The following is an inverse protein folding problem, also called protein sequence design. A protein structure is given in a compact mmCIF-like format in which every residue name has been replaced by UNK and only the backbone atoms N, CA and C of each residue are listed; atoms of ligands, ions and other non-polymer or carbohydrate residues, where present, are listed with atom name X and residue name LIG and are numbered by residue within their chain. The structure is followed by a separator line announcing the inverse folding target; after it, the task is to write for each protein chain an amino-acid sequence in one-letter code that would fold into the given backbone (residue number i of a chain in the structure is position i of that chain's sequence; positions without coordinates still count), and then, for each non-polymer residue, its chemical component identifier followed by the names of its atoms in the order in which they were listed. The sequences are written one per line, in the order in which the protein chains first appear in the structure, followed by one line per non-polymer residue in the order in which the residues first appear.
data_IF_826704478260
#
_entry.id   IF_826704478260
#
_cell.length_a   1.000
_cell.length_b   1.000
_cell.length_c   1.000
_cell.angle_alpha   90.00
_cell.angle_beta   90.00
_cell.angle_gamma   90.00
#
_symmetry.space_group_name_H-M   'P 1'
#
loop_
_entity.id
_entity.type
_entity.pdbx_description
1 polymer ?
#
# COMPACT_ATOMS: atom_id res chain seq x y z
N UNK A 1 2.86 122.38 -98.84
CA UNK A 1 2.07 122.74 -98.94
C UNK A 1 1.22 123.47 -97.28
N UNK A 2 1.49 124.25 -97.45
CA UNK A 2 0.79 125.29 -96.36
C UNK A 2 -1.09 125.00 -96.60
N UNK A 3 -1.86 124.69 -95.45
CA UNK A 3 -3.03 124.68 -95.48
C UNK A 3 -3.62 125.33 -94.20
N UNK A 4 -4.70 126.03 -94.35
CA UNK A 4 -5.09 126.77 -93.27
C UNK A 4 -6.01 126.07 -92.55
N UNK A 5 -6.62 125.57 -90.81
CA UNK A 5 -7.65 125.21 -90.40
C UNK A 5 -7.88 125.72 -89.47
N UNK A 6 -9.42 126.18 -89.80
CA UNK A 6 -10.18 127.00 -89.43
C UNK A 6 -10.76 126.66 -88.32
N UNK A 7 -11.05 125.53 -87.88
CA UNK A 7 -12.08 125.03 -86.81
C UNK A 7 -11.64 123.38 -86.95
N UNK A 8 -11.86 122.84 -85.65
CA UNK A 8 -11.59 121.37 -84.92
C UNK A 8 -12.09 120.57 -86.15
N UNK A 9 -13.16 120.90 -86.67
CA UNK A 9 -14.51 120.09 -87.70
C UNK A 9 -13.52 120.01 -89.14
N UNK A 10 -13.02 120.84 -89.12
CA UNK A 10 -11.67 121.23 -90.63
C UNK A 10 -11.11 120.16 -90.70
N UNK A 11 -10.08 120.29 -89.22
CA UNK A 11 -9.38 119.30 -88.99
C UNK A 11 -9.59 117.82 -88.93
N UNK A 12 -10.69 117.21 -88.53
CA UNK A 12 -11.56 115.88 -88.62
C UNK A 12 -11.46 115.54 -90.31
N UNK A 13 -12.35 116.38 -90.79
CA UNK A 13 -12.52 116.38 -92.31
C UNK A 13 -11.29 116.06 -93.13
N UNK A 14 -10.54 116.86 -92.89
CA UNK A 14 -8.94 116.52 -93.63
C UNK A 14 -8.39 115.49 -93.52
N UNK A 15 -8.35 114.69 -92.27
CA UNK A 15 -7.66 113.80 -91.69
C UNK A 15 -8.48 112.24 -92.12
N UNK A 16 -9.79 112.50 -92.76
CA UNK A 16 -10.77 111.56 -93.08
C UNK A 16 -10.20 111.49 -94.64
N UNK A 17 -10.20 112.22 -95.17
CA UNK A 17 -10.07 112.69 -96.78
C UNK A 17 -8.18 112.05 -97.16
N UNK A 18 -7.63 112.58 -96.47
CA UNK A 18 -6.18 112.08 -96.53
C UNK A 18 -5.73 110.73 -95.50
N UNK A 19 -5.80 110.00 -95.86
CA UNK A 19 -5.73 108.85 -94.77
C UNK A 19 -3.88 108.57 -94.63
N UNK A 20 -2.82 109.06 -95.56
CA UNK A 20 -1.67 109.38 -95.44
C UNK A 20 -1.26 110.35 -94.02
N UNK A 21 -2.09 111.02 -93.65
CA UNK A 21 -1.97 112.43 -92.66
C UNK A 21 -2.50 112.07 -91.72
N UNK A 22 -3.19 111.04 -91.35
CA UNK A 22 -3.93 110.47 -90.56
C UNK A 22 -3.04 109.08 -89.66
N UNK A 23 -2.07 108.69 -91.16
CA UNK A 23 -0.89 107.94 -90.94
C UNK A 23 0.35 108.49 -89.75
N UNK A 24 0.58 109.50 -90.49
CA UNK A 24 2.07 110.44 -89.67
C UNK A 24 1.77 111.18 -88.81
N UNK A 25 0.18 111.60 -88.54
CA UNK A 25 0.20 112.26 -86.80
C UNK A 25 0.09 111.42 -85.81
N UNK A 26 -1.00 110.10 -86.28
CA UNK A 26 -0.81 108.94 -85.48
C UNK A 26 0.47 108.23 -85.02
N UNK A 27 1.74 108.24 -86.26
CA UNK A 27 3.09 107.91 -85.43
C UNK A 27 3.82 109.32 -84.78
N UNK A 28 3.19 109.95 -85.17
CA UNK A 28 4.25 111.24 -84.05
C UNK A 28 3.47 111.69 -83.12
N UNK A 29 1.92 111.26 -82.84
CA UNK A 29 1.69 111.39 -81.33
C UNK A 29 0.99 110.27 -80.58
N UNK A 30 1.00 108.79 -81.07
CA UNK A 30 1.13 107.73 -80.88
C UNK A 30 1.83 106.45 -81.29
N UNK A 31 2.73 106.49 -80.30
CA UNK A 31 4.15 105.73 -80.36
C UNK A 31 4.19 104.33 -80.75
N UNK A 32 4.63 103.70 -81.22
CA UNK A 32 4.62 101.89 -81.35
C UNK A 32 4.35 101.53 -79.64
N UNK A 33 4.41 101.99 -79.00
CA UNK A 33 4.49 101.44 -77.74
C UNK A 33 3.43 101.42 -77.05
N UNK A 34 2.45 102.60 -77.48
CA UNK A 34 1.10 103.60 -77.24
C UNK A 34 0.16 102.48 -77.73
N UNK A 35 0.59 102.55 -79.43
CA UNK A 35 -0.63 101.43 -79.97
C UNK A 35 -0.77 99.76 -79.77
N UNK A 36 0.77 99.84 -78.80
CA UNK A 36 0.78 97.95 -78.22
C UNK A 36 0.38 97.93 -76.94
N UNK A 37 -0.22 99.09 -76.58
CA UNK A 37 -0.45 98.58 -74.91
C UNK A 37 -2.43 97.21 -74.90
N UNK A 38 -3.17 97.93 -75.77
CA UNK A 38 -4.13 97.05 -75.71
C UNK A 38 -3.88 95.74 -75.88
N UNK A 39 -2.57 95.33 -76.51
CA UNK A 39 -2.27 93.86 -76.45
C UNK A 39 -1.89 93.33 -75.69
N UNK A 40 -0.64 94.03 -74.78
CA UNK A 40 -0.07 94.07 -73.61
C UNK A 40 -0.73 93.84 -72.22
N UNK A 41 -2.06 94.50 -72.34
CA UNK A 41 -3.28 94.51 -71.32
C UNK A 41 -4.14 93.40 -71.61
N UNK A 42 -4.17 92.46 -72.51
CA UNK A 42 -4.92 91.73 -73.45
C UNK A 42 -4.13 90.17 -72.50
N UNK A 43 -2.53 90.12 -72.85
CA UNK A 43 -1.80 89.50 -72.09
C UNK A 43 -1.26 89.51 -71.20
N UNK A 44 -1.84 90.33 -70.25
CA UNK A 44 -1.45 90.81 -68.87
C UNK A 44 -2.72 90.35 -68.30
N UNK A 45 -4.09 90.62 -68.66
CA UNK A 45 -5.53 89.84 -68.22
C UNK A 45 -5.33 88.35 -68.41
N UNK A 46 -4.54 87.54 -69.36
CA UNK A 46 -4.52 86.29 -69.75
C UNK A 46 -3.76 85.78 -68.80
N UNK A 47 -2.80 86.12 -68.55
CA UNK A 47 -1.18 85.75 -67.32
C UNK A 47 -2.42 85.86 -66.04
N UNK A 48 -2.86 86.95 -66.10
CA UNK A 48 -3.44 87.28 -64.71
C UNK A 48 -4.43 85.94 -64.37
N UNK A 49 -5.22 85.88 -65.52
CA UNK A 49 -6.38 84.67 -65.39
C UNK A 49 -6.04 83.45 -64.75
N UNK A 50 -4.73 82.72 -65.73
CA UNK A 50 -4.11 81.51 -65.80
C UNK A 50 -3.71 81.87 -64.00
N UNK A 51 -3.23 82.47 -64.00
CA UNK A 51 -2.20 82.74 -62.49
C UNK A 51 -3.17 83.03 -61.30
N UNK A 52 -4.68 83.42 -61.18
CA UNK A 52 -5.92 83.03 -60.17
C UNK A 52 -6.45 81.51 -60.60
N UNK A 53 -6.43 81.01 -61.61
CA UNK A 53 -6.80 79.45 -61.87
C UNK A 53 -5.68 78.46 -61.43
N UNK A 54 -4.68 78.70 -61.44
CA UNK A 54 -3.50 78.05 -60.57
C UNK A 54 -3.61 78.39 -59.17
N UNK A 55 -3.66 79.59 -58.64
CA UNK A 55 -3.94 79.73 -56.93
C UNK A 55 -4.96 79.33 -56.57
N UNK A 56 -6.15 79.09 -57.66
CA UNK A 56 -7.15 78.16 -57.06
C UNK A 56 -7.11 77.26 -57.03
N UNK A 57 -6.16 76.11 -57.53
CA UNK A 57 -5.63 74.50 -57.96
C UNK A 57 -4.61 74.28 -56.56
N UNK A 58 -4.07 75.22 -56.40
CA UNK A 58 -3.11 75.06 -55.48
C UNK A 58 -4.26 75.15 -53.58
N UNK A 59 -5.02 76.24 -53.91
CA UNK A 59 -5.90 76.15 -52.53
C UNK A 59 -6.21 74.72 -52.36
N UNK A 60 -7.01 74.52 -53.62
CA UNK A 60 -7.78 73.05 -53.24
C UNK A 60 -6.97 71.94 -52.98
N UNK A 61 -5.49 71.78 -53.64
CA UNK A 61 -4.49 71.01 -53.07
C UNK A 61 -4.20 70.96 -51.76
N UNK A 62 -3.87 72.46 -51.59
CA UNK A 62 -3.64 72.78 -50.03
C UNK A 62 -4.86 72.21 -48.90
N UNK A 63 -6.13 72.55 -49.19
CA UNK A 63 -7.29 71.52 -48.65
C UNK A 63 -7.29 70.61 -48.23
N UNK A 64 -7.16 69.52 -49.77
CA UNK A 64 -6.68 68.31 -49.81
C UNK A 64 -6.01 68.12 -48.87
N UNK A 65 -4.88 68.59 -48.75
CA UNK A 65 -3.73 68.27 -47.86
C UNK A 65 -3.72 68.09 -46.04
N UNK A 66 -4.57 69.47 -45.83
CA UNK A 66 -4.71 70.05 -44.69
C UNK A 66 -5.59 68.58 -44.19
N UNK A 67 -7.05 67.92 -44.98
CA UNK A 67 -7.56 66.85 -44.83
C UNK A 67 -6.87 65.58 -44.52
N UNK A 68 -5.95 65.49 -45.31
CA UNK A 68 -5.39 64.17 -44.98
C UNK A 68 -4.23 64.18 -43.75
N UNK A 69 -3.88 65.19 -43.82
CA UNK A 69 -2.97 65.44 -42.06
C UNK A 69 -3.96 65.25 -41.16
N UNK A 70 -4.80 66.06 -41.06
CA UNK A 70 -5.79 65.78 -39.98
C UNK A 70 -6.20 63.95 -39.81
N UNK A 71 -6.52 63.84 -40.80
CA UNK A 71 -6.70 62.01 -40.95
C UNK A 71 -5.85 61.48 -40.26
N UNK A 72 -4.09 61.40 -40.89
CA UNK A 72 -3.03 61.06 -39.97
C UNK A 72 -2.72 61.37 -38.63
N UNK A 73 -3.38 62.65 -38.00
CA UNK A 73 -3.22 62.97 -37.16
C UNK A 73 -3.79 62.10 -35.65
N UNK A 74 -5.71 62.06 -36.35
CA UNK A 74 -6.13 61.23 -35.42
C UNK A 74 -5.87 59.73 -35.75
N UNK A 75 -5.41 59.04 -36.71
CA UNK A 75 -5.29 57.56 -36.62
C UNK A 75 -3.69 57.70 -36.14
N UNK A 76 -2.76 58.57 -35.72
CA UNK A 76 -2.19 58.56 -34.65
C UNK A 76 -2.16 58.42 -33.36
N UNK A 77 -3.17 59.28 -33.11
CA UNK A 77 -4.19 59.17 -31.66
C UNK A 77 -4.83 58.14 -31.06
N UNK A 78 -5.34 57.49 -32.22
CA UNK A 78 -5.98 56.38 -31.56
C UNK A 78 -4.47 55.03 -31.97
N UNK A 79 -3.46 55.55 -32.71
CA UNK A 79 -2.41 54.10 -32.21
C UNK A 79 -1.83 54.41 -30.59
N UNK A 80 -1.46 55.48 -30.26
CA UNK A 80 -0.96 56.14 -28.93
C UNK A 80 -1.77 55.15 -27.94
N UNK A 81 -3.37 55.61 -28.01
CA UNK A 81 -4.18 54.91 -27.01
C UNK A 81 -3.96 53.33 -27.26
N UNK A 82 -3.68 52.87 -27.88
CA UNK A 82 -3.47 51.70 -28.30
C UNK A 82 -2.21 50.95 -27.78
N UNK A 83 -1.48 52.14 -27.45
CA UNK A 83 -0.23 51.55 -27.50
C UNK A 83 -0.21 51.38 -25.80
N UNK A 84 -0.68 52.96 -25.22
CA UNK A 84 -0.73 52.77 -23.36
C UNK A 84 -1.61 51.53 -23.33
N UNK A 85 -2.34 50.73 -23.74
CA UNK A 85 -3.58 49.80 -23.75
C UNK A 85 -2.56 48.47 -23.73
N UNK A 86 -1.83 48.53 -24.74
CA UNK A 86 -0.59 47.10 -24.73
C UNK A 86 0.17 47.05 -23.26
N UNK A 87 1.14 48.52 -23.23
CA UNK A 87 2.01 48.81 -21.93
C UNK A 87 1.29 48.36 -20.70
N UNK A 88 -0.10 48.56 -20.16
CA UNK A 88 -0.59 48.04 -19.05
C UNK A 88 -1.25 46.76 -19.23
N UNK A 89 -1.38 46.20 -20.21
CA UNK A 89 -1.82 44.59 -20.71
C UNK A 89 -0.51 43.93 -20.35
N UNK A 90 0.75 44.66 -20.89
CA UNK A 90 2.28 43.97 -20.21
C UNK A 90 2.55 43.97 -18.97
N UNK A 91 2.51 44.89 -18.30
CA UNK A 91 2.62 45.33 -16.86
C UNK A 91 1.73 44.38 -15.49
N UNK A 92 0.42 44.25 -16.59
CA UNK A 92 -0.62 43.21 -15.90
C UNK A 92 -0.24 41.57 -16.26
N UNK A 93 -0.03 41.32 -16.94
CA UNK A 93 0.93 39.73 -17.36
C UNK A 93 2.06 39.56 -16.69
N UNK A 94 2.83 40.94 -16.48
CA UNK A 94 4.16 40.30 -15.62
C UNK A 94 3.96 40.51 -14.28
N UNK A 95 3.08 40.80 -13.70
CA UNK A 95 2.76 40.66 -12.12
C UNK A 95 1.96 39.59 -12.34
N UNK A 96 1.38 39.10 -13.44
CA UNK A 96 0.52 37.49 -12.93
C UNK A 96 1.93 36.20 -13.45
N UNK A 97 2.74 36.67 -13.63
CA UNK A 97 3.95 35.86 -14.19
C UNK A 97 5.09 35.83 -12.97
N UNK A 98 5.04 37.22 -11.94
CA UNK A 98 5.33 37.37 -10.72
C UNK A 98 4.98 36.02 -9.58
N UNK A 99 3.30 36.32 -9.64
CA UNK A 99 2.79 35.54 -8.99
C UNK A 99 2.50 34.10 -8.78
N UNK A 100 3.15 33.73 -10.08
CA UNK A 100 3.09 32.36 -10.85
C UNK A 100 4.12 31.86 -10.61
N UNK A 101 5.62 32.55 -10.65
CA UNK A 101 6.50 32.07 -9.85
C UNK A 101 7.30 31.65 -8.48
N UNK A 102 6.21 32.68 -8.01
CA UNK A 102 6.82 32.97 -5.86
C UNK A 102 5.39 31.36 -5.72
N UNK A 103 4.47 31.09 -6.63
CA UNK A 103 3.76 29.77 -6.11
C UNK A 103 4.49 28.66 -6.51
N UNK A 104 5.22 28.90 -7.81
CA UNK A 104 5.95 27.58 -7.98
C UNK A 104 7.29 27.20 -6.96
N UNK A 105 7.87 28.34 -6.16
CA UNK A 105 8.85 28.14 -5.35
C UNK A 105 8.30 27.79 -4.24
N UNK A 106 6.90 28.01 -3.78
CA UNK A 106 6.09 27.26 -2.50
C UNK A 106 5.90 26.10 -2.74
N UNK A 107 5.62 25.65 -3.80
CA UNK A 107 5.13 24.64 -4.03
C UNK A 107 6.65 23.37 -4.39
N UNK A 108 7.67 23.90 -5.05
CA UNK A 108 8.90 22.84 -4.40
C UNK A 108 9.37 22.77 -3.51
N UNK A 109 9.34 23.78 -2.00
CA UNK A 109 9.52 23.50 -0.49
C UNK A 109 8.90 22.49 -0.33
N UNK A 110 7.63 22.65 -0.91
CA UNK A 110 6.16 21.43 -0.31
C UNK A 110 6.85 20.44 -0.98
N UNK A 111 6.88 20.16 -2.14
CA UNK A 111 7.87 18.78 -2.54
C UNK A 111 9.06 18.31 -1.56
N UNK A 112 10.10 19.01 -1.65
CA UNK A 112 10.77 18.47 -0.85
C UNK A 112 10.24 18.34 1.01
N UNK A 113 9.61 19.15 1.69
CA UNK A 113 9.01 18.67 2.66
C UNK A 113 8.28 17.17 2.80
N UNK A 114 7.76 16.79 1.57
CA UNK A 114 6.99 15.63 1.40
C UNK A 114 8.13 14.47 1.37
N UNK A 115 9.21 15.04 0.48
CA UNK A 115 10.58 13.70 0.12
C UNK A 115 11.54 13.73 1.73
N UNK A 116 11.28 14.34 2.35
CA UNK A 116 11.98 14.42 3.51
C UNK A 116 10.93 13.28 4.79
N UNK A 117 9.68 13.70 4.76
CA UNK A 117 8.72 13.04 5.54
C UNK A 117 8.58 11.55 5.10
N UNK A 118 8.55 11.33 3.50
CA UNK A 118 8.74 9.96 3.07
C UNK A 118 9.76 8.96 3.66
N UNK A 119 10.93 9.85 2.95
CA UNK A 119 12.08 9.15 3.87
C UNK A 119 12.18 8.79 5.72
N UNK A 120 11.67 9.53 6.23
CA UNK A 120 11.79 9.63 7.51
C UNK A 120 11.09 7.99 7.79
N UNK A 121 9.76 8.06 7.40
CA UNK A 121 8.46 6.89 7.39
C UNK A 121 9.15 5.89 6.95
N UNK A 122 9.94 5.73 5.66
CA UNK A 122 10.74 4.67 5.22
C UNK A 122 11.37 3.56 5.93
N UNK A 123 12.30 4.56 7.09
CA UNK A 123 13.10 4.69 8.17
C UNK A 123 12.60 3.94 9.03
N UNK A 124 11.52 4.25 9.67
CA UNK A 124 10.89 3.90 10.89
C UNK A 124 9.69 2.44 10.15
N UNK A 125 9.64 2.32 8.95
CA UNK A 125 8.90 0.73 8.23
C UNK A 125 10.04 0.07 8.51
N UNK A 126 11.26 -0.13 7.94
CA UNK A 126 12.24 -0.54 8.16
C UNK A 126 12.96 -0.99 9.61
N UNK A 127 13.01 -0.34 10.47
CA UNK A 127 12.99 -0.35 12.01
C UNK A 127 11.74 -1.21 12.48
N UNK A 128 10.54 -1.07 12.63
CA UNK A 128 9.31 -1.96 12.51
C UNK A 128 9.55 -3.09 11.84
N UNK A 129 10.11 -3.49 10.56
CA UNK A 129 9.60 -4.91 9.93
C UNK A 129 11.12 -5.58 10.40
N UNK A 130 12.28 -5.59 11.05
CA UNK A 130 13.26 -5.76 11.99
C UNK A 130 12.75 -6.16 12.96
N UNK A 131 11.97 -5.10 14.23
CA UNK A 131 11.48 -5.20 15.33
C UNK A 131 10.38 -6.71 15.37
N UNK A 132 9.39 -6.85 14.24
CA UNK A 132 8.75 -7.81 14.36
C UNK A 132 9.56 -9.46 13.80
N UNK A 133 10.57 -8.92 13.23
CA UNK A 133 10.96 -10.42 13.18
C UNK A 133 11.66 -10.86 13.90
N UNK A 134 12.23 -10.70 15.11
CA UNK A 134 12.92 -10.39 16.23
C UNK A 134 11.77 -11.00 17.08
N UNK A 135 10.80 -10.36 17.17
CA UNK A 135 9.53 -10.55 18.57
C UNK A 135 9.00 -12.10 17.52
N UNK A 136 9.09 -12.35 16.30
CA UNK A 136 8.38 -13.85 16.15
C UNK A 136 9.39 -14.56 16.05
N UNK A 137 10.83 -14.38 16.09
CA UNK A 137 11.92 -15.50 16.56
C UNK A 137 11.91 -15.91 18.04
N UNK A 138 11.76 -14.96 18.87
CA UNK A 138 11.31 -14.77 20.51
C UNK A 138 9.83 -15.64 20.27
N UNK A 139 8.58 -15.59 19.83
CA UNK A 139 7.80 -16.27 20.10
C UNK A 139 7.63 -17.88 19.72
N UNK A 140 8.74 -18.22 18.49
CA UNK A 140 8.95 -19.38 18.57
C UNK A 140 9.97 -20.16 18.99
N UNK A 141 10.55 -19.19 19.66
CA UNK A 141 11.35 -20.22 20.59
C UNK A 141 10.93 -20.33 21.86
N UNK A 142 9.95 -19.71 22.52
CA UNK A 142 8.98 -19.42 23.75
C UNK A 142 8.10 -20.79 23.24
N UNK A 143 7.62 -20.92 21.72
CA UNK A 143 6.39 -21.99 21.76
C UNK A 143 7.72 -23.26 22.01
N UNK A 144 9.07 -23.73 21.66
CA UNK A 144 9.70 -25.08 21.66
C UNK A 144 9.78 -24.70 23.11
N UNK A 145 10.33 -23.89 23.93
CA UNK A 145 10.28 -24.44 25.13
C UNK A 145 9.45 -24.43 25.73
N UNK A 146 7.85 -24.07 25.73
CA UNK A 146 6.87 -24.59 26.52
C UNK A 146 6.07 -25.67 25.73
N UNK A 147 6.60 -26.75 24.93
CA UNK A 147 6.63 -27.95 24.10
C UNK A 147 7.50 -28.74 25.09
N UNK A 148 8.61 -28.43 25.29
CA UNK A 148 9.63 -29.39 26.05
C UNK A 148 9.40 -29.35 27.33
N UNK A 149 9.13 -28.22 28.20
CA UNK A 149 8.52 -28.15 29.34
C UNK A 149 7.06 -28.79 29.71
N UNK A 150 6.02 -28.85 28.44
CA UNK A 150 5.03 -30.20 29.04
C UNK A 150 5.50 -31.01 28.37
N UNK A 151 6.42 -31.21 27.78
CA UNK A 151 7.19 -32.91 27.80
C UNK A 151 7.36 -33.50 29.35
N UNK A 152 8.52 -32.66 29.77
CA UNK A 152 8.84 -32.76 30.82
C UNK A 152 7.94 -33.12 32.22
N UNK A 153 7.30 -32.15 32.00
CA UNK A 153 5.84 -32.41 33.25
C UNK A 153 5.32 -33.48 33.09
N UNK A 154 5.00 -33.72 31.71
CA UNK A 154 4.34 -35.11 31.47
C UNK A 154 5.31 -36.07 32.17
N UNK A 155 6.55 -36.43 31.68
CA UNK A 155 7.57 -37.37 31.97
C UNK A 155 7.30 -37.32 33.65
N UNK A 156 7.61 -36.25 34.28
CA UNK A 156 7.44 -36.19 35.64
C UNK A 156 6.28 -36.61 36.72
N UNK A 157 4.99 -36.39 35.93
CA UNK A 157 3.76 -36.98 36.35
C UNK A 157 3.69 -38.00 35.78
N UNK A 158 3.90 -38.73 35.12
CA UNK A 158 4.28 -40.37 34.85
C UNK A 158 4.84 -41.06 36.02
N UNK A 159 6.15 -40.59 36.01
CA UNK A 159 7.19 -41.20 37.31
C UNK A 159 6.30 -41.22 38.57
N UNK A 160 6.34 -39.88 38.76
CA UNK A 160 5.43 -39.52 40.30
C UNK A 160 4.40 -40.29 40.72
N UNK A 161 3.39 -40.98 39.16
CA UNK A 161 2.45 -41.66 39.59
C UNK A 161 2.60 -43.06 39.85
N UNK A 162 3.72 -43.34 39.07
CA UNK A 162 4.16 -45.17 39.44
C UNK A 162 4.94 -45.07 40.55
N UNK A 163 5.60 -44.28 41.04
CA UNK A 163 6.20 -44.23 42.47
C UNK A 163 5.06 -44.33 43.43
N UNK A 164 4.09 -42.90 43.18
CA UNK A 164 2.89 -43.41 44.04
C UNK A 164 2.01 -44.59 44.27
N UNK A 165 1.63 -45.26 43.09
CA UNK A 165 1.00 -46.96 43.31
C UNK A 165 2.11 -48.05 43.69
N UNK A 166 3.31 -47.60 43.59
CA UNK A 166 4.49 -48.97 44.66
C UNK A 166 4.13 -48.42 46.03
N UNK A 167 4.25 -46.94 46.55
CA UNK A 167 4.71 -46.84 47.85
C UNK A 167 3.45 -46.71 48.38
N UNK A 168 2.38 -46.51 48.01
CA UNK A 168 0.90 -46.57 48.60
C UNK A 168 0.29 -47.85 48.06
N UNK A 169 0.62 -49.24 47.15
CA UNK A 169 0.18 -50.28 46.82
C UNK A 169 -0.91 -50.68 47.90
N UNK A 170 -0.94 -51.08 48.92
CA UNK A 170 -1.91 -51.10 50.37
C UNK A 170 -2.58 -50.53 49.66
N UNK A 171 -2.84 -49.35 49.37
CA UNK A 171 -4.44 -48.19 49.70
C UNK A 171 -4.96 -48.78 47.69
N UNK A 172 -4.05 -48.91 46.90
CA UNK A 172 -4.89 -49.28 46.23
C UNK A 172 -5.26 -50.56 46.06
N UNK A 173 -4.61 -51.20 46.37
CA UNK A 173 -4.66 -52.96 46.07
C UNK A 173 -5.13 -54.17 46.87
N UNK A 174 -5.06 -53.16 48.35
CA UNK A 174 -5.70 -53.55 49.54
C UNK A 174 -7.24 -54.05 49.74
N UNK A 175 -8.32 -53.70 48.96
CA UNK A 175 -9.30 -54.54 48.95
C UNK A 175 -9.66 -55.33 47.82
N UNK A 176 -8.51 -55.72 46.90
CA UNK A 176 -8.56 -57.24 46.11
C UNK A 176 -7.81 -57.95 47.05
N UNK A 177 -6.49 -57.37 47.29
CA UNK A 177 -5.25 -58.57 47.77
C UNK A 177 -4.90 -58.34 49.51
N UNK A 178 -5.06 -59.49 50.11
CA UNK A 178 -4.51 -59.71 50.80
C UNK A 178 -2.91 -60.01 51.30
N UNK A 179 -2.16 -59.80 52.48
CA UNK A 179 -0.44 -60.11 52.46
C UNK A 179 -0.03 -59.66 51.20
N UNK A 180 -0.10 -58.16 50.46
CA UNK A 180 0.21 -58.06 49.10
C UNK A 180 1.78 -57.93 49.54
N UNK A 181 2.31 -57.85 48.37
CA UNK A 181 4.08 -57.21 48.36
C UNK A 181 3.75 -57.07 46.94
N UNK A 182 4.80 -56.15 46.41
CA UNK A 182 5.44 -55.60 45.62
C UNK A 182 6.82 -56.08 45.42
N UNK A 183 7.15 -56.92 44.01
CA UNK A 183 7.85 -57.98 43.66
C UNK A 183 8.73 -57.14 42.90
N UNK A 184 9.89 -57.23 42.69
CA UNK A 184 10.97 -56.91 41.55
C UNK A 184 11.29 -58.07 40.90
N UNK A 185 10.68 -58.01 38.98
CA UNK A 185 10.53 -59.18 38.43
C UNK A 185 12.04 -59.76 38.46
N UNK A 186 12.89 -58.80 38.41
CA UNK A 186 14.74 -59.62 38.96
C UNK A 186 14.36 -60.77 39.35
N UNK A 187 13.74 -60.82 40.60
CA UNK A 187 13.69 -61.75 41.58
C UNK A 187 13.54 -63.04 41.17
N UNK A 188 12.60 -63.32 40.30
CA UNK A 188 12.02 -64.52 39.53
C UNK A 188 12.91 -64.64 37.96
N UNK A 189 14.20 -64.27 37.99
CA UNK A 189 14.64 -64.07 36.50
C UNK A 189 14.63 -65.62 36.39
N UNK A 190 15.61 -66.47 37.15
CA UNK A 190 15.67 -68.15 36.67
C UNK A 190 14.40 -68.95 36.23
N UNK A 191 13.33 -68.16 36.73
CA UNK A 191 11.94 -69.05 36.94
C UNK A 191 11.48 -68.74 35.47
N UNK A 192 11.53 -67.38 35.04
CA UNK A 192 11.18 -66.75 34.17
C UNK A 192 11.93 -67.02 32.89
N UNK A 193 12.95 -67.15 32.54
CA UNK A 193 14.07 -67.48 31.57
C UNK A 193 14.21 -68.75 31.36
N UNK A 194 13.31 -69.58 32.33
CA UNK A 194 13.38 -71.07 32.05
C UNK A 194 12.00 -71.54 30.97
N UNK A 195 11.09 -70.01 30.65
CA UNK A 195 9.69 -69.97 30.12
C UNK A 195 9.86 -69.27 28.84
N UNK A 196 10.61 -68.64 29.32
CA UNK A 196 10.57 -66.97 28.13
C UNK A 196 12.39 -66.45 27.20
N UNK A 197 11.90 -66.06 26.21
CA UNK A 197 13.27 -65.73 25.40
C UNK A 197 13.74 -63.95 26.15
N UNK A 198 14.81 -63.96 26.14
CA UNK A 198 15.52 -62.87 26.31
C UNK A 198 14.76 -61.68 26.08
N UNK A 199 14.32 -61.56 24.55
CA UNK A 199 13.73 -59.89 24.17
C UNK A 199 12.15 -60.50 25.47
N UNK A 200 11.39 -61.31 25.38
CA UNK A 200 10.27 -61.37 26.54
C UNK A 200 10.38 -61.22 27.81
N UNK A 201 11.73 -61.76 28.10
CA UNK A 201 12.22 -60.94 29.80
C UNK A 201 12.40 -59.63 29.63
N UNK A 202 12.76 -59.17 28.50
CA UNK A 202 13.20 -57.62 29.28
C UNK A 202 11.98 -56.81 28.54
N UNK A 203 11.59 -57.34 28.11
CA UNK A 203 9.47 -56.45 27.68
C UNK A 203 8.94 -57.02 29.14
N UNK A 204 9.18 -57.91 30.06
CA UNK A 204 8.87 -58.09 31.44
C UNK A 204 9.16 -57.41 32.42
N UNK A 205 10.31 -56.91 32.31
CA UNK A 205 11.08 -56.29 33.49
C UNK A 205 10.87 -54.07 33.03
N UNK A 206 10.29 -54.29 32.01
CA UNK A 206 9.69 -53.06 31.96
C UNK A 206 8.28 -52.91 32.28
N UNK A 207 7.43 -53.71 32.95
CA UNK A 207 6.04 -53.80 34.24
C UNK A 207 6.23 -53.13 35.16
N UNK A 208 5.61 -51.88 34.76
CA UNK A 208 5.56 -50.65 36.03
C UNK A 208 5.52 -51.37 37.62
N UNK A 209 4.45 -52.27 38.05
CA UNK A 209 4.31 -53.15 38.93
C UNK A 209 4.17 -54.27 38.84
N UNK A 210 4.89 -55.26 39.76
CA UNK A 210 4.24 -56.92 40.13
C UNK A 210 3.16 -56.81 41.30
N UNK A 211 2.71 -57.11 41.43
CA UNK A 211 2.13 -57.41 42.60
C UNK A 211 1.75 -58.82 42.94
N UNK A 212 2.29 -59.66 44.13
CA UNK A 212 1.82 -60.82 44.51
C UNK A 212 0.87 -60.48 45.78
N UNK A 213 -0.53 -61.17 45.93
CA UNK A 213 -0.91 -61.40 47.46
C UNK A 213 -2.05 -62.72 47.49
N UNK A 214 -2.50 -62.60 47.94
CA UNK A 214 -4.05 -63.69 48.01
C UNK A 214 -5.12 -63.37 47.64
N UNK A 215 -5.96 -63.26 46.94
CA UNK A 215 -7.29 -62.76 47.10
C UNK A 215 -8.48 -62.85 47.99
N UNK A 216 -9.06 -61.73 48.35
CA UNK A 216 -9.72 -61.65 49.47
C UNK A 216 -11.30 -62.42 49.03
N UNK A 217 -11.56 -61.99 48.04
CA UNK A 217 -13.53 -62.62 47.80
C UNK A 217 -12.96 -64.15 47.23
N UNK A 218 -11.66 -64.60 47.02
CA UNK A 218 -11.62 -65.94 46.69
C UNK A 218 -10.35 -66.67 47.48
N UNK A 219 -10.41 -67.01 49.07
CA UNK A 219 -9.55 -67.50 49.56
C UNK A 219 -8.92 -68.98 49.24
N UNK A 220 -9.65 -69.93 48.11
CA UNK A 220 -8.85 -70.31 48.03
C UNK A 220 -7.80 -70.79 46.78
N UNK A 221 -7.68 -69.43 46.18
CA UNK A 221 -6.78 -69.30 45.81
C UNK A 221 -5.42 -68.54 46.74
N UNK A 222 -4.37 -69.56 46.73
CA UNK A 222 -3.43 -69.20 47.82
C UNK A 222 -2.11 -68.27 47.37
N UNK A 223 -1.89 -68.11 46.21
CA UNK A 223 -1.19 -67.13 45.90
C UNK A 223 -1.91 -66.61 44.35
N UNK A 224 -2.09 -64.53 44.03
CA UNK A 224 -2.07 -64.23 42.66
C UNK A 224 -1.39 -63.06 42.29
N UNK A 225 -0.79 -62.93 41.46
CA UNK A 225 -0.26 -61.94 40.89
C UNK A 225 -0.99 -60.94 39.91
N UNK A 226 -0.25 -59.78 40.10
CA UNK A 226 -1.04 -58.70 39.33
C UNK A 226 0.12 -58.07 38.28
N UNK A 227 0.00 -58.09 37.39
CA UNK A 227 0.83 -57.51 36.50
C UNK A 227 0.43 -56.15 35.44
N UNK A 228 0.87 -55.12 36.42
CA UNK A 228 0.20 -53.72 36.30
C UNK A 228 0.89 -52.91 35.72
N UNK A 229 0.39 -52.22 34.18
CA UNK A 229 0.88 -50.80 33.75
C UNK A 229 0.29 -49.94 34.54
N UNK A 230 0.79 -48.70 34.79
CA UNK A 230 0.47 -47.12 35.41
C UNK A 230 0.55 -46.34 34.25
N UNK A 231 -0.55 -45.24 34.30
CA UNK A 231 -0.72 -43.96 33.25
C UNK A 231 -1.56 -43.33 34.11
N UNK A 232 -0.92 -42.14 33.71
CA UNK A 232 -2.42 -40.35 34.00
C UNK A 232 -3.23 -40.63 33.25
N UNK A 233 -3.40 -41.44 32.13
CA UNK A 233 -4.28 -41.25 30.80
C UNK A 233 -4.03 -42.52 30.31
N UNK A 234 -4.71 -43.78 30.89
CA UNK A 234 -4.88 -45.16 30.17
C UNK A 234 -5.54 -45.13 28.59
N UNK A 235 -4.61 -45.77 27.87
CA UNK A 235 -4.43 -45.49 26.16
C UNK A 235 -4.88 -47.27 26.46
N UNK A 236 -5.34 -47.38 25.07
CA UNK A 236 -5.25 -48.73 24.08
C UNK A 236 -3.99 -49.33 24.16
N UNK A 237 -2.68 -49.34 24.12
CA UNK A 237 -1.73 -49.22 24.17
C UNK A 237 -1.17 -49.69 25.83
N UNK A 238 -1.79 -49.20 26.58
CA UNK A 238 -1.65 -49.85 27.96
C UNK A 238 -1.83 -50.97 28.12
N UNK A 239 -3.45 -51.40 28.01
CA UNK A 239 -4.32 -52.46 28.34
C UNK A 239 -3.44 -53.36 27.62
N UNK A 240 -2.46 -53.29 25.92
CA UNK A 240 -2.27 -54.52 25.46
C UNK A 240 -0.64 -54.43 26.37
N UNK A 241 -0.03 -53.83 26.59
CA UNK A 241 1.25 -54.35 27.25
C UNK A 241 0.70 -55.04 28.64
N UNK A 242 -0.26 -54.66 29.57
CA UNK A 242 -0.70 -55.15 30.61
C UNK A 242 -1.23 -56.61 30.27
N UNK A 243 -1.71 -56.91 29.21
CA UNK A 243 -1.93 -58.31 28.80
C UNK A 243 -1.23 -58.85 28.40
N UNK A 244 -0.13 -58.38 27.21
CA UNK A 244 1.29 -59.05 26.73
C UNK A 244 1.99 -59.53 28.09
N UNK A 245 2.17 -58.60 29.15
CA UNK A 245 3.00 -58.98 30.20
C UNK A 245 2.51 -59.87 31.28
N UNK A 246 1.34 -60.11 31.30
CA UNK A 246 0.65 -61.02 32.37
C UNK A 246 0.25 -62.80 31.37
N UNK A 247 0.37 -62.36 30.05
CA UNK A 247 0.58 -63.66 28.94
C UNK A 247 1.85 -64.09 29.08
N UNK A 248 2.78 -63.60 29.29
CA UNK A 248 4.22 -64.32 29.82
C UNK A 248 4.39 -64.81 31.27
N UNK A 249 4.08 -64.08 31.97
CA UNK A 249 3.99 -64.40 33.23
C UNK A 249 3.01 -65.83 33.28
N UNK A 250 1.89 -65.83 32.62
CA UNK A 250 0.74 -67.24 32.91
C UNK A 250 1.75 -67.89 32.18
N UNK A 251 2.85 -68.23 31.09
CA UNK A 251 3.41 -68.89 30.66
C UNK A 251 4.75 -69.99 31.34
N UNK A 252 5.29 -68.65 31.59
CA UNK A 252 6.01 -69.23 33.04
C UNK A 252 5.44 -69.99 34.42
N UNK A 253 3.92 -69.88 34.20
CA UNK A 253 3.61 -70.72 35.62
C UNK A 253 2.90 -69.82 36.41
N UNK A 254 2.65 -68.68 36.81
CA UNK A 254 2.17 -68.12 37.32
C UNK A 254 0.68 -67.80 37.22
N UNK A 255 -0.27 -67.66 38.34
CA UNK A 255 -1.82 -67.25 38.29
C UNK A 255 -1.58 -65.81 38.17
N UNK A 256 -1.83 -65.12 37.12
CA UNK A 256 -1.71 -63.45 37.02
C UNK A 256 -2.94 -63.13 36.40
N UNK A 257 -3.13 -61.79 36.62
CA UNK A 257 -4.22 -60.90 36.36
C UNK A 257 -3.27 -59.84 35.45
N UNK A 258 -3.56 -59.34 34.56
CA UNK A 258 -3.30 -58.10 33.41
C UNK A 258 -4.43 -57.32 34.07
N UNK A 259 -3.72 -56.37 34.52
CA UNK A 259 -4.21 -54.76 35.33
C UNK A 259 -3.59 -53.39 34.77
N UNK A 260 -4.35 -52.42 34.24
CA UNK A 260 -4.17 -51.00 34.40
C UNK A 260 -4.71 -50.20 35.06
N UNK A 261 -3.54 -49.24 35.67
CA UNK A 261 -4.18 -48.55 37.30
C UNK A 261 -3.87 -46.94 36.32
N UNK A 262 -4.84 -46.02 36.80
CA UNK A 262 -4.75 -44.56 36.45
C UNK A 262 -5.57 -44.15 36.97
N UNK A 263 -5.68 -42.10 36.51
CA UNK A 263 -6.34 -41.43 36.78
C UNK A 263 -7.76 -41.59 35.92
N UNK A 264 -7.85 -41.77 34.86
CA UNK A 264 -8.39 -41.48 33.36
C UNK A 264 -8.25 -42.92 32.20
N UNK A 265 -9.14 -42.89 31.97
CA UNK A 265 -9.33 -43.98 31.02
C UNK A 265 -9.90 -43.73 29.25
N UNK A 266 -9.18 -43.68 28.60
CA UNK A 266 -9.65 -43.08 27.25
C UNK A 266 -11.03 -44.11 26.89
N UNK A 267 -11.67 -43.72 26.19
CA UNK A 267 -12.69 -44.66 25.09
C UNK A 267 -11.76 -45.95 24.58
N UNK A 268 -10.91 -45.59 23.84
CA UNK A 268 -10.26 -46.93 23.33
C UNK A 268 -9.77 -47.88 24.27
N UNK A 269 -9.28 -47.65 24.89
CA UNK A 269 -8.88 -48.24 26.11
C UNK A 269 -10.37 -48.99 26.86
N UNK A 270 -11.45 -48.67 27.23
CA UNK A 270 -12.25 -48.99 27.82
C UNK A 270 -12.94 -50.13 26.96
N UNK A 271 -12.93 -49.52 25.74
CA UNK A 271 -13.17 -51.16 24.76
C UNK A 271 -12.07 -52.17 24.40
N UNK A 272 -10.61 -51.77 24.61
CA UNK A 272 -9.90 -52.90 24.82
C UNK A 272 -10.06 -53.42 26.02
N UNK A 273 -9.96 -52.81 27.07
CA UNK A 273 -10.43 -53.48 28.52
C UNK A 273 -11.44 -55.01 28.80
N UNK A 274 -12.30 -54.47 27.92
CA UNK A 274 -12.94 -55.53 27.98
C UNK A 274 -13.04 -56.60 26.65
N UNK A 275 -12.85 -56.38 25.35
CA UNK A 275 -11.93 -57.16 24.29
C UNK A 275 -11.02 -58.34 25.43
N UNK A 276 -10.04 -57.53 25.58
CA UNK A 276 -8.59 -58.28 26.19
C UNK A 276 -8.94 -58.60 27.81
N UNK A 277 -10.24 -58.52 28.63
CA UNK A 277 -10.43 -59.17 29.79
C UNK A 277 -9.21 -59.22 30.27
N UNK A 278 -9.03 -57.25 30.74
CA UNK A 278 -7.94 -56.47 31.33
C UNK A 278 -8.66 -55.75 32.71
N UNK A 279 -8.14 -56.04 33.60
CA UNK A 279 -8.92 -55.13 35.16
C UNK A 279 -8.42 -53.62 34.55
N UNK A 280 -9.42 -52.86 35.38
CA UNK A 280 -8.63 -51.33 35.31
C UNK A 280 -9.00 -51.29 36.99
N UNK A 281 -8.04 -50.47 37.95
CA UNK A 281 -7.98 -49.70 38.59
C UNK A 281 -7.79 -48.22 38.43
N UNK A 282 -8.94 -47.54 39.31
CA UNK A 282 -9.33 -46.12 38.84
C UNK A 282 -9.66 -45.24 39.35
N UNK A 283 -8.71 -44.29 40.18
CA UNK A 283 -9.11 -43.52 41.64
C UNK A 283 -9.58 -44.74 42.77
N UNK A 284 -8.54 -45.82 42.69
CA UNK A 284 -8.72 -46.37 43.95
C UNK A 284 -9.89 -47.40 43.59
N UNK A 285 -10.53 -47.36 42.84
CA UNK A 285 -11.77 -48.71 42.45
C UNK A 285 -11.60 -49.68 41.35
N UNK A 286 -11.69 -50.46 41.57
CA UNK A 286 -11.74 -51.94 40.57
C UNK A 286 -12.76 -52.06 39.76
N UNK A 287 -12.83 -51.93 38.26
CA UNK A 287 -13.56 -52.76 37.44
C UNK A 287 -12.97 -53.28 36.36
N UNK A 288 -13.98 -54.11 36.14
CA UNK A 288 -14.29 -55.45 35.30
C UNK A 288 -13.07 -56.38 36.34
N UNK A 289 -13.00 -56.86 37.60
CA UNK A 289 -12.42 -57.52 37.97
C UNK A 289 -13.05 -59.32 38.02
N UNK A 290 -14.19 -59.40 38.40
CA UNK A 290 -14.95 -60.48 38.54
C UNK A 290 -15.02 -61.18 37.08
N UNK A 291 -15.12 -60.91 35.97
CA UNK A 291 -15.01 -60.74 34.70
C UNK A 291 -13.72 -61.20 34.28
N UNK A 292 -12.36 -60.12 34.54
CA UNK A 292 -11.13 -60.52 34.34
C UNK A 292 -10.67 -61.55 35.37
N UNK A 293 -10.81 -61.94 36.65
CA UNK A 293 -10.41 -63.02 37.16
C UNK A 293 -11.37 -64.70 36.72
N UNK A 294 -12.85 -64.57 36.54
CA UNK A 294 -12.66 -65.72 36.09
C UNK A 294 -12.36 -66.22 33.93
N UNK A 295 -11.96 -65.25 33.23
CA UNK A 295 -11.50 -65.40 32.41
C UNK A 295 -9.91 -66.05 32.27
N UNK A 296 -8.89 -65.29 33.70
CA UNK A 296 -7.54 -65.98 33.60
C UNK A 296 -7.62 -66.62 34.62
N UNK A 297 -8.01 -67.07 35.42
CA UNK A 297 -8.14 -67.79 36.48
C UNK A 297 -8.98 -69.15 36.59
N UNK A 298 -10.28 -69.41 36.57
CA UNK A 298 -11.41 -69.97 36.15
C UNK A 298 -11.40 -70.33 35.07
N UNK A 299 -10.50 -70.91 33.58
CA UNK A 299 -10.81 -71.51 32.83
C UNK A 299 -9.32 -72.29 32.74
N UNK A 300 -9.36 -72.90 33.99
CA UNK A 300 -8.48 -74.36 33.55
C UNK A 300 -9.32 -75.52 34.00
#
# INVERSE_FOLDING_TARGET
MAFEVEDYLALLRLLEEHPEWRAELRRLLLTDELLALPQIVRELAEAQRRTEEQLRALVEAQRRTEERVGRVEERVGRLEERVERVEERVGRVEERVGRVEERVGRVEERVERVEERVGRVEVELAALAEAQRHTNEALQALAESQRRLTDTVGDLKGRMLEQTYRDKATAYFGAILRRLQVVNPYELEEALRAHLSEEEFLDLLQLDLLIRGQPRQQPEISELWLAVEVSAVVDQGDVERARRRATLLRRAGYQVIPLVAGERLTQGAEEATREQQVAVLQDGRVFFWEETLRAWIGGA
#
